data_IF_398840966138
#
_entry.id   IF_398840966138
#
_cell.length_a   1.000
_cell.length_b   1.000
_cell.length_c   1.000
_cell.angle_alpha   90.00
_cell.angle_beta   90.00
_cell.angle_gamma   90.00
#
_symmetry.space_group_name_H-M   'P 1'
#
loop_
_entity.id
_entity.type
_entity.pdbx_description
1 polymer ?
#
# COMPACT_ATOMS: atom_id res chain seq x y z
N UNK A 1 -22.16 5.74 25.86
CA UNK A 1 -21.38 6.32 25.44
C UNK A 1 -21.64 7.96 24.75
N UNK A 2 -21.12 9.08 25.60
CA UNK A 2 -20.80 10.07 24.95
C UNK A 2 -20.58 10.15 23.49
N UNK A 3 -21.16 10.34 22.22
CA UNK A 3 -21.30 10.38 20.93
C UNK A 3 -20.26 11.57 20.48
N UNK A 4 -19.68 12.88 21.67
CA UNK A 4 -19.00 13.57 20.90
C UNK A 4 -17.70 13.89 20.62
N UNK A 5 -17.01 12.29 21.14
CA UNK A 5 -15.39 12.14 21.49
C UNK A 5 -15.15 11.52 20.01
N UNK A 6 -15.56 10.79 19.04
CA UNK A 6 -15.38 9.97 17.85
C UNK A 6 -15.61 11.02 16.74
N UNK A 7 -16.51 12.39 16.76
CA UNK A 7 -16.38 12.52 15.09
C UNK A 7 -15.81 12.74 14.20
N UNK A 8 -13.91 12.58 14.61
CA UNK A 8 -12.58 12.84 13.85
C UNK A 8 -12.51 11.46 12.93
N UNK A 9 -13.14 10.60 13.48
CA UNK A 9 -13.41 9.15 12.85
C UNK A 9 -13.94 8.99 11.86
N UNK A 10 -15.40 9.79 11.80
CA UNK A 10 -16.05 10.05 11.56
C UNK A 10 -15.88 10.45 10.05
N UNK A 11 -15.40 11.32 10.57
CA UNK A 11 -14.61 13.06 9.41
C UNK A 11 -13.82 11.99 8.37
N UNK A 12 -12.82 11.42 8.91
CA UNK A 12 -11.44 11.05 8.41
C UNK A 12 -12.37 9.42 7.08
N UNK A 13 -13.72 8.89 7.64
CA UNK A 13 -14.15 7.77 7.10
C UNK A 13 -15.26 8.62 5.39
N UNK A 14 -15.70 9.77 6.04
CA UNK A 14 -16.75 10.38 4.90
C UNK A 14 -15.76 9.74 3.24
N UNK A 15 -14.60 10.85 3.43
CA UNK A 15 -13.66 10.94 2.14
C UNK A 15 -13.14 9.37 1.83
N UNK A 16 -12.95 8.39 2.50
CA UNK A 16 -12.44 7.23 2.48
C UNK A 16 -13.95 6.44 1.78
N UNK A 17 -15.13 6.13 2.36
CA UNK A 17 -16.15 5.65 1.34
C UNK A 17 -16.46 6.74 -0.03
N UNK A 18 -16.37 7.84 -0.08
CA UNK A 18 -16.33 8.41 -1.45
C UNK A 18 -15.06 8.06 -2.46
N UNK A 19 -13.63 8.26 -2.31
CA UNK A 19 -13.02 7.32 -2.89
C UNK A 19 -12.73 6.11 -3.22
N UNK A 20 -13.83 5.07 -2.26
CA UNK A 20 -13.86 3.80 -2.46
C UNK A 20 -14.74 3.46 -3.15
N UNK A 21 -15.93 4.36 -3.38
CA UNK A 21 -17.25 4.21 -4.45
C UNK A 21 -16.65 5.00 -5.30
N UNK A 22 -15.92 5.68 -5.57
CA UNK A 22 -15.42 6.57 -7.30
C UNK A 22 -14.37 5.52 -7.43
N UNK A 23 -13.33 4.63 -6.93
CA UNK A 23 -12.43 3.91 -7.32
C UNK A 23 -13.43 2.46 -7.26
N UNK A 24 -14.57 1.94 -6.90
CA UNK A 24 -14.96 0.79 -7.45
C UNK A 24 -16.00 1.26 -9.16
N UNK A 25 -16.35 2.31 -9.33
CA UNK A 25 -16.94 2.60 -10.65
C UNK A 25 -16.23 2.28 -11.56
N UNK A 26 -14.75 3.49 -11.20
CA UNK A 26 -13.94 3.44 -12.49
C UNK A 26 -13.07 2.10 -12.82
N UNK A 27 -12.86 1.30 -11.33
CA UNK A 27 -12.75 -0.39 -11.44
C UNK A 27 -13.75 -1.36 -12.62
N UNK A 28 -14.86 -0.93 -12.17
CA UNK A 28 -16.01 -1.94 -13.03
C UNK A 28 -16.33 -1.37 -14.33
N UNK A 29 -15.84 -0.05 -14.40
CA UNK A 29 -15.78 0.45 -15.91
C UNK A 29 -14.85 -0.13 -16.60
N UNK A 30 -13.41 -0.27 -16.03
CA UNK A 30 -12.81 -1.56 -17.36
C UNK A 30 -13.25 -2.59 -17.97
N UNK A 31 -14.74 -3.28 -17.29
CA UNK A 31 -15.14 -4.72 -17.43
C UNK A 31 -15.83 -4.58 -19.25
N UNK A 32 -15.04 -5.44 -19.80
CA UNK A 32 -15.40 -5.27 -21.58
C UNK A 32 -14.53 -4.04 -22.14
N UNK A 33 -13.68 -3.43 -21.36
CA UNK A 33 -13.21 -2.44 -22.32
C UNK A 33 -11.74 -2.61 -22.78
N UNK A 34 -11.17 -2.15 -24.16
CA UNK A 34 -9.93 -2.57 -24.76
C UNK A 34 -8.56 -2.59 -23.41
N UNK A 35 -7.97 -3.87 -23.19
CA UNK A 35 -6.57 -3.41 -22.68
C UNK A 35 -5.30 -4.29 -23.48
N UNK A 36 -4.09 -3.62 -22.99
CA UNK A 36 -3.33 -3.99 -23.45
C UNK A 36 -2.42 -5.32 -23.10
N UNK A 37 -2.89 -6.06 -22.16
CA UNK A 37 -2.48 -6.85 -21.44
C UNK A 37 -1.29 -7.09 -20.37
N UNK A 38 -0.84 -5.15 -20.32
CA UNK A 38 -0.23 -4.83 -18.77
C UNK A 38 -0.68 -4.12 -18.22
N UNK A 39 -0.81 -3.56 -16.63
CA UNK A 39 -0.69 -2.31 -16.38
C UNK A 39 -0.06 -1.54 -16.16
N UNK A 40 0.00 -0.12 -16.48
CA UNK A 40 0.72 1.18 -16.81
C UNK A 40 0.21 2.02 -15.99
N UNK A 41 1.47 2.74 -14.97
CA UNK A 41 0.98 3.68 -14.32
C UNK A 41 1.51 4.87 -14.67
N UNK A 42 0.77 5.79 -14.49
CA UNK A 42 0.85 7.30 -15.04
C UNK A 42 1.85 7.78 -16.05
N UNK A 43 3.02 7.87 -15.41
CA UNK A 43 4.23 8.06 -15.72
C UNK A 43 4.89 7.18 -16.97
N UNK A 44 3.75 6.45 -17.32
CA UNK A 44 4.24 5.23 -18.61
C UNK A 44 5.27 3.98 -17.89
N UNK A 45 5.16 3.70 -16.76
CA UNK A 45 6.63 2.30 -16.32
C UNK A 45 5.19 1.42 -15.91
N UNK A 46 5.15 0.57 -16.79
CA UNK A 46 5.12 -0.79 -16.70
C UNK A 46 4.96 -1.48 -14.93
N UNK A 47 3.24 -1.90 -14.53
CA UNK A 47 3.92 -2.17 -12.91
C UNK A 47 3.89 -4.06 -13.28
N UNK A 48 4.74 -4.54 -11.94
CA UNK A 48 4.85 -5.94 -11.96
C UNK A 48 3.06 -6.63 -11.64
N UNK A 49 2.27 -5.87 -10.68
CA UNK A 49 1.18 -6.74 -10.81
C UNK A 49 0.36 -7.05 -12.02
N UNK A 50 -0.05 -8.30 -12.03
CA UNK A 50 -1.03 -8.69 -13.34
C UNK A 50 -1.34 -9.96 -13.52
N UNK A 51 -1.57 -10.89 -14.05
CA UNK A 51 -1.82 -12.03 -14.59
C UNK A 51 -1.12 -12.79 -15.51
N UNK A 52 -0.49 -13.91 -14.93
CA UNK A 52 -0.01 -15.06 -15.99
C UNK A 52 -0.77 -15.38 -17.28
N UNK A 53 -1.76 -14.90 -17.59
CA UNK A 53 -2.38 -14.93 -18.87
C UNK A 53 -2.20 -14.08 -19.90
N UNK A 54 -2.04 -12.69 -19.31
CA UNK A 54 -2.10 -10.98 -20.34
C UNK A 54 -0.88 -11.08 -20.61
N UNK A 55 0.11 -11.16 -20.35
CA UNK A 55 1.50 -11.48 -21.29
C UNK A 55 1.73 -13.35 -21.50
N UNK A 56 1.89 -13.13 -22.80
CA UNK A 56 2.35 -14.46 -23.60
C UNK A 56 3.77 -14.48 -22.88
N UNK A 57 4.22 -15.84 -22.13
CA UNK A 57 5.18 -16.15 -20.80
C UNK A 57 6.75 -15.93 -21.11
N UNK A 58 6.89 -15.35 -22.14
CA UNK A 58 8.27 -15.08 -22.91
C UNK A 58 8.89 -13.91 -22.26
N UNK A 59 8.31 -12.38 -21.71
CA UNK A 59 8.34 -11.16 -22.08
C UNK A 59 8.72 -10.83 -20.65
N UNK A 60 9.71 -11.28 -20.05
CA UNK A 60 10.79 -11.27 -18.56
C UNK A 60 11.16 -9.56 -18.78
N UNK A 61 11.17 -8.49 -19.61
CA UNK A 61 11.99 -7.59 -19.77
C UNK A 61 10.61 -6.18 -19.76
N UNK A 62 9.77 -6.77 -19.46
CA UNK A 62 8.48 -5.54 -19.54
C UNK A 62 7.83 -5.15 -18.01
N UNK A 63 7.90 -5.61 -16.84
CA UNK A 63 7.80 -5.30 -15.83
C UNK A 63 9.47 -4.36 -15.72
N UNK A 64 8.46 -2.86 -14.55
CA UNK A 64 9.44 -1.66 -14.48
C UNK A 64 10.19 -1.13 -15.90
N UNK A 65 9.75 -1.44 -17.33
CA UNK A 65 10.08 -0.69 -18.17
C UNK A 65 9.32 0.44 -18.27
N UNK A 66 9.61 1.44 -19.38
CA UNK A 66 8.62 2.61 -19.81
C UNK A 66 8.30 2.34 -21.18
N UNK A 67 6.78 2.62 -21.32
CA UNK A 67 6.77 2.64 -22.76
C UNK A 67 7.09 4.01 -23.06
N UNK A 68 7.77 3.91 -24.43
CA UNK A 68 8.36 5.44 -24.84
C UNK A 68 7.22 5.34 -26.19
N UNK A 69 7.11 4.54 -26.87
CA UNK A 69 5.98 4.66 -28.24
C UNK A 69 4.98 3.30 -28.12
N UNK A 70 4.00 3.79 -29.08
CA UNK A 70 2.80 2.44 -29.11
C UNK A 70 2.79 3.30 -30.87
N UNK A 71 3.07 1.88 -31.54
CA UNK A 71 3.22 1.85 -33.05
C UNK A 71 3.99 2.84 -34.07
N UNK A 72 5.55 3.30 -33.28
CA UNK A 72 5.90 4.13 -33.95
C UNK A 72 6.05 5.59 -33.41
N UNK A 73 4.20 5.60 -32.47
CA UNK A 73 3.87 6.95 -32.18
C UNK A 73 4.59 7.25 -30.81
N UNK A 74 5.51 8.19 -30.86
CA UNK A 74 5.62 8.55 -29.03
C UNK A 74 4.88 8.67 -28.15
N UNK A 75 4.85 8.62 -26.50
CA UNK A 75 4.41 8.90 -25.69
C UNK A 75 4.90 9.28 -24.36
N UNK A 76 3.78 9.86 -23.94
CA UNK A 76 4.41 10.68 -22.46
C UNK A 76 4.18 10.27 -21.28
N UNK A 77 2.73 9.28 -21.22
CA UNK A 77 3.27 8.37 -20.09
C UNK A 77 1.82 7.42 -20.08
N UNK A 78 0.91 6.64 -19.44
CA UNK A 78 0.36 5.80 -18.69
C UNK A 78 -1.56 6.05 -20.00
N UNK A 79 -1.90 7.85 -19.31
CA UNK A 79 -2.70 8.17 -20.43
C UNK A 79 -3.03 7.62 -21.84
N UNK A 80 -1.34 8.53 -22.89
CA UNK A 80 -1.87 8.20 -24.44
C UNK A 80 -1.94 6.75 -24.62
N UNK A 81 -1.15 6.25 -23.84
CA UNK A 81 -1.15 4.44 -23.83
C UNK A 81 -2.20 4.07 -24.17
N UNK A 82 -3.35 4.27 -22.79
CA UNK A 82 -4.10 3.81 -22.84
C UNK A 82 -5.35 4.49 -23.72
N UNK A 83 -5.61 5.59 -24.23
CA UNK A 83 -6.20 6.31 -25.15
C UNK A 83 -6.20 5.49 -26.43
N UNK A 84 -4.84 5.49 -26.62
CA UNK A 84 -4.33 4.66 -28.04
C UNK A 84 -4.74 3.27 -28.36
N UNK A 85 -4.92 2.73 -26.96
CA UNK A 85 -5.41 1.26 -26.86
C UNK A 85 -7.07 1.07 -26.91
N UNK A 86 -7.60 2.28 -26.43
CA UNK A 86 -9.61 2.75 -26.28
C UNK A 86 -9.82 2.61 -27.53
N UNK A 87 -8.77 3.64 -28.58
CA UNK A 87 -9.20 3.82 -30.04
C UNK A 87 -9.01 2.60 -31.08
N UNK A 88 -7.55 1.93 -30.59
CA UNK A 88 -7.67 0.42 -31.20
C UNK A 88 -8.58 -0.43 -31.55
N UNK A 89 -9.19 -0.46 -30.21
CA UNK A 89 -10.44 -1.70 -30.26
C UNK A 89 -9.57 -3.46 -30.14
N UNK A 90 -10.94 -3.90 -29.38
CA UNK A 90 -10.13 -5.43 -29.00
C UNK A 90 -9.66 -6.09 -30.61
N UNK A 91 -8.72 -6.89 -30.40
CA UNK A 91 -8.16 -7.66 -31.61
C UNK A 91 -6.68 -7.04 -32.70
N UNK A 92 -6.53 -5.60 -32.43
CA UNK A 92 -5.87 -5.29 -33.11
C UNK A 92 -4.44 -5.17 -32.12
N UNK A 93 -3.42 -6.30 -33.11
CA UNK A 93 -1.64 -5.90 -32.68
C UNK A 93 -1.48 -4.44 -32.83
N UNK A 94 -0.48 -4.32 -31.37
CA UNK A 94 -0.06 -3.11 -31.42
C UNK A 94 1.64 -3.63 -30.98
N UNK A 95 2.50 -2.47 -31.17
CA UNK A 95 4.10 -2.28 -31.25
C UNK A 95 4.50 -1.58 -30.36
N UNK A 96 4.61 -2.43 -29.26
CA UNK A 96 5.24 -0.95 -28.07
C UNK A 96 6.60 -1.14 -27.83
N UNK A 97 7.37 -0.19 -27.64
CA UNK A 97 8.58 0.38 -27.73
C UNK A 97 9.00 0.45 -26.14
N UNK A 98 9.61 -0.38 -25.64
CA UNK A 98 9.71 -0.42 -23.86
C UNK A 98 11.53 0.38 -24.05
N UNK A 99 11.65 1.17 -22.65
CA UNK A 99 12.53 1.13 -22.20
C UNK A 99 13.15 0.53 -20.51
N UNK A 100 14.02 -0.46 -20.89
CA UNK A 100 14.55 -0.82 -19.01
C UNK A 100 15.83 -0.38 -18.88
N UNK A 101 16.47 0.55 -17.99
CA UNK A 101 18.00 1.17 -17.74
C UNK A 101 18.41 1.55 -19.41
N UNK A 102 19.30 0.97 -20.05
CA UNK A 102 19.65 1.33 -21.26
C UNK A 102 19.38 0.58 -22.11
N UNK A 103 18.15 -0.39 -22.29
CA UNK A 103 17.87 -1.41 -22.94
C UNK A 103 16.60 -1.03 -23.68
N UNK A 104 16.59 -1.04 -24.97
CA UNK A 104 15.48 -0.25 -25.70
C UNK A 104 15.02 -1.81 -26.70
N UNK A 105 13.74 -2.51 -26.18
CA UNK A 105 13.20 -3.33 -27.09
C UNK A 105 11.69 -3.50 -27.61
N UNK A 106 11.23 -3.97 -28.66
CA UNK A 106 10.12 -3.72 -29.06
C UNK A 106 9.21 -5.03 -28.99
N UNK A 107 7.81 -4.71 -28.37
CA UNK A 107 7.22 -5.92 -28.49
C UNK A 107 5.68 -5.98 -28.95
N UNK A 108 5.27 -6.70 -29.99
CA UNK A 108 4.02 -6.66 -30.27
C UNK A 108 3.17 -7.35 -29.93
N UNK A 109 1.83 -6.68 -28.96
CA UNK A 109 1.46 -7.27 -28.00
C UNK A 109 -0.45 -7.07 -28.91
N UNK A 110 -0.75 -8.09 -28.40
CA UNK A 110 -2.83 -8.00 -29.04
C UNK A 110 -3.28 -7.26 -27.69
N UNK A 111 -4.36 -6.44 -28.64
CA UNK A 111 -5.26 -5.38 -27.52
C UNK A 111 -6.76 -6.63 -27.33
N UNK A 112 -7.02 -6.77 -26.10
CA UNK A 112 -7.49 -7.77 -25.38
C UNK A 112 -9.09 -7.11 -24.79
N UNK A 113 -9.85 -8.00 -24.33
CA UNK A 113 -11.35 -7.27 -23.24
C UNK A 113 -10.84 -7.50 -22.05
N UNK A 114 -11.01 -6.70 -21.31
CA UNK A 114 -10.46 -6.93 -19.73
C UNK A 114 -11.71 -7.18 -19.03
N UNK A 115 -11.43 -8.45 -18.56
CA UNK A 115 -13.13 -9.46 -18.31
C UNK A 115 -13.35 -9.18 -17.01
N UNK A 116 -14.51 -9.64 -16.78
CA UNK A 116 -15.13 -9.77 -14.77
C UNK A 116 -14.45 -10.63 -14.20
N UNK A 117 -13.28 -11.70 -14.68
CA UNK A 117 -12.70 -12.45 -14.17
C UNK A 117 -11.28 -11.84 -13.63
N UNK A 118 -10.63 -10.75 -14.95
CA UNK A 118 -9.56 -9.86 -14.14
C UNK A 118 -10.38 -8.42 -13.39
N UNK A 119 -11.18 -8.61 -13.41
CA UNK A 119 -11.40 -7.43 -12.08
C UNK A 119 -11.30 -8.07 -11.10
N UNK A 120 -12.77 -9.07 -10.47
CA UNK A 120 -12.39 -9.78 -9.45
C UNK A 120 -11.07 -10.27 -9.19
N UNK A 121 -10.44 -10.41 -9.63
CA UNK A 121 -8.91 -11.22 -8.84
C UNK A 121 -7.37 -9.79 -8.97
N UNK A 122 -7.79 -9.21 -9.60
CA UNK A 122 -6.93 -7.71 -9.26
C UNK A 122 -7.53 -6.03 -8.78
N UNK A 123 -8.79 -6.09 -9.33
CA UNK A 123 -9.31 -4.87 -8.00
C UNK A 123 -10.32 -5.04 -6.95
N UNK A 124 -10.69 -6.47 -6.57
CA UNK A 124 -11.43 -6.46 -5.50
C UNK A 124 -10.69 -7.28 -4.04
N UNK A 125 -9.28 -7.86 -4.52
CA UNK A 125 -8.72 -7.60 -3.49
C UNK A 125 -7.74 -6.35 -2.56
N UNK A 126 -7.74 -5.30 -3.87
CA UNK A 126 -7.32 -4.00 -3.13
C UNK A 126 -8.03 -3.16 -2.88
N UNK A 127 -9.51 -3.45 -3.56
CA UNK A 127 -10.48 -2.71 -2.79
C UNK A 127 -11.32 -3.05 -1.63
N UNK A 128 -10.95 -4.52 -1.37
CA UNK A 128 -11.80 -5.74 -0.27
C UNK A 128 -10.70 -4.98 0.69
N UNK A 129 -9.67 -5.60 0.86
CA UNK A 129 -8.59 -5.31 1.71
C UNK A 129 -8.06 -4.16 2.34
N UNK A 130 -8.39 -2.84 1.61
CA UNK A 130 -7.62 -1.64 1.94
C UNK A 130 -9.43 -1.32 2.72
N UNK A 131 -10.31 -1.55 1.97
CA UNK A 131 -11.88 -1.05 2.78
C UNK A 131 -11.86 -1.56 4.31
N UNK A 132 -11.52 -3.05 4.30
CA UNK A 132 -11.37 -3.98 5.73
C UNK A 132 -9.99 -3.53 6.53
N UNK A 133 -9.14 -3.43 6.49
CA UNK A 133 -8.49 -2.29 6.90
C UNK A 133 -8.26 -0.93 7.88
N UNK A 134 -9.24 -0.21 7.13
CA UNK A 134 -9.91 1.09 7.41
C UNK A 134 -10.55 0.81 8.74
N UNK A 135 -11.88 0.13 7.89
CA UNK A 135 -13.30 -0.30 9.04
C UNK A 135 -12.87 -0.54 9.98
N UNK A 136 -11.76 -2.14 10.12
CA UNK A 136 -11.85 -2.57 11.65
C UNK A 136 -10.64 -2.07 12.17
N UNK A 137 -10.09 -0.92 12.15
CA UNK A 137 -8.88 -0.24 12.36
C UNK A 137 -9.89 1.19 13.02
N UNK A 138 -10.90 1.66 12.23
CA UNK A 138 -11.57 2.32 12.58
C UNK A 138 -12.69 2.08 13.86
N UNK A 139 -13.43 0.61 13.52
CA UNK A 139 -13.76 0.40 15.03
C UNK A 139 -13.25 0.15 16.47
N UNK A 140 -11.42 0.43 16.15
CA UNK A 140 -10.73 -0.30 17.10
C UNK A 140 -10.47 1.39 18.04
N UNK A 141 -10.20 2.12 17.34
CA UNK A 141 -9.97 3.53 17.60
C UNK A 141 -10.88 4.44 18.12
N UNK A 142 -12.00 3.60 17.36
CA UNK A 142 -13.46 4.99 18.28
C UNK A 142 -13.46 3.35 19.20
N UNK A 143 -13.74 2.62 19.88
CA UNK A 143 -13.65 1.92 21.16
C UNK A 143 -12.88 2.84 22.13
N UNK A 144 -11.58 2.94 22.09
CA UNK A 144 -10.43 3.66 22.56
C UNK A 144 -9.72 4.73 21.87
N UNK A 145 -10.69 5.97 21.84
CA UNK A 145 -9.76 7.28 21.18
C UNK A 145 -8.90 7.91 21.81
N UNK A 146 -8.71 7.63 23.42
CA UNK A 146 -7.65 8.26 24.20
C UNK A 146 -6.24 7.42 23.93
N UNK A 147 -6.53 6.34 23.46
CA UNK A 147 -5.31 5.30 23.54
C UNK A 147 -4.32 5.50 22.27
N UNK A 148 -2.66 5.87 22.54
CA UNK A 148 -2.02 6.39 21.39
C UNK A 148 -1.91 5.23 20.62
N UNK A 149 -1.89 3.86 20.84
CA UNK A 149 -1.25 2.70 20.11
C UNK A 149 -2.72 2.62 19.27
N UNK A 150 -3.67 2.58 19.44
CA UNK A 150 -5.30 2.44 18.55
C UNK A 150 -5.02 3.72 17.72
N UNK A 151 -4.37 4.94 17.97
CA UNK A 151 -4.71 6.15 16.80
C UNK A 151 -3.33 5.65 16.21
N UNK A 152 -2.48 5.15 16.48
CA UNK A 152 -0.84 4.60 15.61
C UNK A 152 -1.79 3.66 14.48
N UNK A 153 -2.11 2.91 15.25
CA UNK A 153 -2.73 1.62 14.39
C UNK A 153 -3.82 2.03 13.33
N UNK A 154 -4.43 3.00 13.85
CA UNK A 154 -5.50 3.56 12.78
C UNK A 154 -4.93 4.28 11.61
N UNK A 155 -3.64 4.72 12.26
CA UNK A 155 -2.79 5.92 11.01
C UNK A 155 -2.18 4.75 9.96
N UNK A 156 -1.55 3.45 9.98
CA UNK A 156 -0.81 2.39 9.39
C UNK A 156 -2.38 1.76 8.23
N UNK A 157 -3.42 1.14 9.39
CA UNK A 157 -4.50 1.26 8.14
C UNK A 157 -4.93 1.65 7.45
N UNK A 158 -4.73 3.29 7.81
CA UNK A 158 -5.28 4.29 6.98
C UNK A 158 -4.52 4.83 5.97
N UNK A 159 -3.17 4.69 5.98
CA UNK A 159 -2.22 4.90 4.70
C UNK A 159 -2.04 4.00 4.36
N UNK A 160 -1.66 2.22 4.27
CA UNK A 160 -2.35 0.99 3.96
C UNK A 160 -3.34 1.23 3.13
N UNK A 161 -4.48 1.12 4.19
CA UNK A 161 -6.13 1.22 3.46
C UNK A 161 -5.97 1.80 1.76
N UNK A 162 -5.74 3.15 2.23
CA UNK A 162 -5.98 4.23 1.28
C UNK A 162 -5.02 4.24 -0.02
N UNK A 163 -3.80 3.74 0.31
CA UNK A 163 -3.15 2.87 -0.96
C UNK A 163 -3.13 2.24 -1.74
N UNK A 164 -4.07 0.90 -1.04
CA UNK A 164 -5.15 -0.14 -1.48
C UNK A 164 -5.96 0.26 -2.51
N UNK A 165 -6.78 1.10 -1.99
CA UNK A 165 -8.07 1.93 -2.49
C UNK A 165 -7.58 2.37 -4.11
N UNK A 166 -7.20 2.97 -3.97
CA UNK A 166 -6.23 4.44 -4.61
C UNK A 166 -5.66 3.33 -5.92
N UNK A 167 -4.97 2.53 -5.45
CA UNK A 167 -3.95 1.69 -6.06
C UNK A 167 -5.11 0.95 -7.63
N UNK A 168 -6.46 0.71 -7.46
CA UNK A 168 -7.24 0.55 -8.44
C UNK A 168 -7.60 2.12 -9.81
N UNK A 169 -6.95 2.92 -9.03
CA UNK A 169 -7.54 4.16 -9.98
C UNK A 169 -5.90 4.44 -10.38
N UNK A 170 -4.69 3.70 -9.72
CA UNK A 170 -3.55 4.50 -9.98
C UNK A 170 -3.01 3.96 -11.76
N UNK A 171 -3.87 2.74 -12.18
CA UNK A 171 -3.64 2.58 -13.99
C UNK A 171 -4.36 3.19 -14.80
N UNK A 172 -5.53 3.24 -14.23
CA UNK A 172 -6.64 3.92 -15.32
C UNK A 172 -7.67 4.75 -14.05
N UNK A 173 -8.47 5.77 -14.33
CA UNK A 173 -7.82 7.10 -14.96
C UNK A 173 -7.17 7.71 -14.36
N UNK A 174 -6.30 7.26 -13.30
CA UNK A 174 -5.24 8.54 -12.69
C UNK A 174 -5.83 9.22 -12.10
N UNK A 175 -6.95 9.64 -11.24
CA UNK A 175 -7.32 10.77 -10.59
C UNK A 175 -6.86 10.68 -8.79
N UNK A 176 -6.62 9.63 -8.22
CA UNK A 176 -5.98 9.64 -7.67
C UNK A 176 -5.01 9.25 -7.14
N UNK A 177 -3.82 9.38 -8.11
CA UNK A 177 -2.77 9.08 -8.04
C UNK A 177 -1.98 10.10 -6.74
N UNK A 178 -2.20 11.14 -7.06
CA UNK A 178 -1.53 12.06 -5.65
C UNK A 178 -1.92 11.20 -4.25
N UNK A 179 -3.38 10.80 -4.19
CA UNK A 179 -3.70 10.39 -2.90
C UNK A 179 -3.04 8.83 -2.77
N UNK A 180 -2.87 7.89 -3.77
CA UNK A 180 -1.97 6.86 -3.68
C UNK A 180 -0.26 6.99 -3.21
N UNK A 181 0.25 8.14 -3.64
CA UNK A 181 1.61 8.15 -3.22
C UNK A 181 1.51 9.04 -1.86
N UNK A 182 1.04 9.59 -1.33
CA UNK A 182 0.93 10.70 -0.61
C UNK A 182 0.23 9.06 0.72
N UNK A 183 -0.55 8.68 0.74
CA UNK A 183 -0.80 7.53 1.41
C UNK A 183 0.34 6.44 1.61
N UNK A 184 1.29 6.24 0.35
CA UNK A 184 2.38 5.30 0.41
C UNK A 184 3.05 6.12 1.29
N UNK A 185 3.65 7.41 1.17
CA UNK A 185 4.43 8.11 1.77
C UNK A 185 4.04 8.28 3.36
N UNK A 186 2.90 7.93 3.55
CA UNK A 186 2.20 7.91 5.01
C UNK A 186 2.45 6.83 5.91
N UNK A 187 2.55 5.95 5.06
CA UNK A 187 3.38 4.32 5.64
C UNK A 187 4.38 4.05 6.79
N UNK A 188 5.29 4.86 6.53
CA UNK A 188 6.33 4.74 7.76
C UNK A 188 6.50 5.34 8.66
N UNK A 189 6.06 7.13 8.48
CA UNK A 189 5.97 7.68 9.72
C UNK A 189 4.85 6.94 10.38
N UNK A 190 3.68 6.67 10.12
CA UNK A 190 2.91 5.91 10.80
C UNK A 190 3.25 4.35 11.62
N UNK A 191 3.99 3.99 10.78
CA UNK A 191 4.43 2.88 11.62
C UNK A 191 5.45 3.05 12.37
N UNK A 192 6.37 4.09 12.30
CA UNK A 192 7.03 4.18 13.25
C UNK A 192 6.63 4.74 14.51
N UNK A 193 5.28 5.88 14.33
CA UNK A 193 4.38 6.13 15.37
C UNK A 193 4.03 4.53 15.81
N UNK A 194 3.59 4.26 15.69
CA UNK A 194 3.19 2.48 16.07
C UNK A 194 4.22 1.96 16.95
N UNK A 195 5.41 2.10 16.60
CA UNK A 195 6.72 1.42 16.68
C UNK A 195 6.94 2.41 17.99
N UNK A 196 6.91 3.47 18.64
CA UNK A 196 6.87 4.51 19.32
C UNK A 196 5.84 4.54 20.40
N UNK A 197 4.69 3.74 20.77
CA UNK A 197 3.86 3.87 21.00
C UNK A 197 3.20 2.87 21.80
N UNK A 198 3.66 1.50 21.23
CA UNK A 198 2.95 0.01 21.20
C UNK A 198 4.54 -0.87 21.15
N UNK A 199 4.83 -1.99 22.68
CA UNK A 199 3.94 -2.29 23.62
C UNK A 199 4.13 -1.49 24.08
N UNK A 200 5.65 -0.93 24.39
CA UNK A 200 5.34 0.04 25.57
C UNK A 200 5.36 1.93 24.94
N UNK A 201 5.33 2.71 25.56
CA UNK A 201 5.18 4.26 24.65
C UNK A 201 6.79 4.93 25.16
N UNK A 202 7.39 4.84 24.33
CA UNK A 202 8.92 5.72 24.26
C UNK A 202 8.63 7.30 25.15
N UNK A 203 9.84 7.43 25.39
CA UNK A 203 9.77 9.13 25.86
C UNK A 203 10.00 9.77 24.85
N UNK A 204 10.18 9.44 23.88
CA UNK A 204 11.75 10.42 22.84
C UNK A 204 10.78 11.59 22.28
N UNK A 205 9.31 11.21 22.19
CA UNK A 205 8.16 12.19 21.83
C UNK A 205 7.66 12.94 22.89
N UNK A 206 8.13 12.85 23.79
CA UNK A 206 7.58 13.49 25.33
C UNK A 206 5.55 13.25 24.56
N UNK A 207 4.83 14.00 26.23
CA UNK A 207 3.60 14.29 25.44
C UNK A 207 2.66 14.98 24.62
N UNK A 208 3.40 15.53 23.91
CA UNK A 208 3.21 16.47 22.85
C UNK A 208 2.58 15.94 21.70
N UNK A 209 1.67 16.03 21.44
CA UNK A 209 0.57 15.63 20.11
C UNK A 209 1.53 16.27 18.82
N UNK A 210 1.60 17.48 18.87
CA UNK A 210 2.39 18.10 17.62
C UNK A 210 3.88 17.43 17.09
N UNK A 211 4.55 16.74 18.02
CA UNK A 211 5.63 16.03 17.84
C UNK A 211 5.61 14.38 16.83
N UNK A 212 4.29 14.19 16.71
CA UNK A 212 3.81 12.80 15.93
C UNK A 212 3.71 13.62 14.72
N UNK A 213 2.99 14.97 14.93
CA UNK A 213 2.61 15.52 13.25
C UNK A 213 4.09 15.55 12.77
N UNK A 214 5.11 16.07 13.12
CA UNK A 214 6.47 16.41 12.87
C UNK A 214 7.07 15.28 12.11
N UNK A 215 6.56 13.96 12.74
CA UNK A 215 7.05 12.72 12.08
C UNK A 215 6.78 12.72 10.62
N UNK A 216 5.33 13.04 10.12
CA UNK A 216 4.69 12.98 8.78
C UNK A 216 5.47 14.19 7.96
N UNK A 217 6.07 15.34 8.23
CA UNK A 217 6.11 16.56 7.42
C UNK A 217 7.27 16.35 6.18
N UNK A 218 8.59 15.03 6.77
CA UNK A 218 9.42 14.69 5.61
C UNK A 218 9.20 14.05 4.77
N UNK A 219 7.58 13.58 4.95
CA UNK A 219 7.33 12.36 4.05
C UNK A 219 6.32 12.72 3.24
N UNK A 220 5.52 14.37 3.22
CA UNK A 220 5.06 15.09 3.00
C UNK A 220 5.92 15.41 1.81
N UNK A 221 6.86 16.15 2.33
CA UNK A 221 7.92 15.93 1.29
C UNK A 221 8.37 15.50 0.11
N UNK A 222 8.78 14.25 0.14
CA UNK A 222 8.41 13.15 -0.13
C UNK A 222 7.47 12.63 -1.30
N UNK A 223 6.72 12.46 -0.43
CA UNK A 223 5.34 12.66 -1.37
C UNK A 223 5.15 13.45 -3.06
N UNK A 224 5.41 14.95 -2.64
CA UNK A 224 5.10 15.95 -3.34
C UNK A 224 6.51 15.85 -4.02
N UNK A 225 7.82 15.51 -3.83
CA UNK A 225 8.84 14.89 -4.45
C UNK A 225 8.62 14.17 -5.59
N UNK A 226 7.81 12.95 -4.81
CA UNK A 226 7.63 11.54 -6.04
C UNK A 226 6.18 12.03 -6.85
N UNK A 227 5.73 13.04 -6.51
CA UNK A 227 4.65 13.50 -7.69
C UNK A 227 5.02 14.83 -8.23
N UNK A 228 5.99 15.05 -8.29
CA UNK A 228 6.90 16.54 -8.97
C UNK A 228 8.01 15.41 -9.94
N UNK A 229 8.39 14.67 -9.90
CA UNK A 229 9.51 13.68 -10.34
C UNK A 229 8.96 12.46 -11.02
N UNK A 230 7.10 12.30 -11.26
CA UNK A 230 6.57 11.07 -12.24
C UNK A 230 7.30 11.34 -13.64
N UNK A 231 7.41 12.57 -14.09
CA UNK A 231 8.25 12.09 -15.59
C UNK A 231 9.76 12.14 -16.04
N UNK A 232 10.13 11.78 -14.89
CA UNK A 232 11.31 11.74 -14.60
C UNK A 232 11.94 10.29 -13.98
N UNK A 233 12.26 9.07 -14.45
CA UNK A 233 12.19 7.69 -13.87
C UNK A 233 13.60 7.88 -12.77
N UNK A 234 15.02 8.90 -13.33
CA UNK A 234 15.93 8.43 -12.66
C UNK A 234 15.79 9.62 -11.44
N UNK A 235 15.04 10.10 -11.37
CA UNK A 235 14.27 10.92 -9.96
C UNK A 235 13.75 10.15 -9.02
N UNK A 236 12.36 9.47 -9.90
CA UNK A 236 11.31 9.06 -9.32
C UNK A 236 11.77 7.53 -8.42
N UNK A 237 12.25 7.03 -9.14
CA UNK A 237 12.60 5.89 -8.77
C UNK A 237 13.19 5.69 -7.25
N UNK A 238 14.39 6.33 -7.36
CA UNK A 238 14.65 6.78 -5.91
C UNK A 238 14.22 6.85 -4.80
N UNK A 239 13.78 8.02 -5.34
CA UNK A 239 12.60 8.67 -4.17
C UNK A 239 11.46 7.25 -3.56
N UNK A 240 11.21 6.66 -4.41
CA UNK A 240 10.22 5.62 -4.33
C UNK A 240 11.29 4.16 -3.70
N UNK A 241 12.26 4.18 -3.93
CA UNK A 241 12.97 3.25 -3.24
C UNK A 241 13.52 3.79 -1.46
N UNK A 242 13.41 4.76 -1.61
CA UNK A 242 13.66 5.97 -0.31
C UNK A 242 12.42 5.37 0.76
N UNK A 243 10.88 5.93 0.44
CA UNK A 243 9.92 5.53 0.77
C UNK A 243 10.38 3.89 1.23
N UNK A 244 10.40 2.82 0.12
CA UNK A 244 10.47 1.42 0.61
C UNK A 244 11.30 1.12 1.65
N UNK A 245 12.85 1.93 1.73
CA UNK A 245 13.90 1.44 3.07
C UNK A 245 12.87 2.48 4.34
N UNK A 246 12.64 3.30 4.25
CA UNK A 246 12.09 4.11 5.51
C UNK A 246 10.55 2.66 6.31
N UNK A 247 9.79 2.55 5.11
CA UNK A 247 8.87 1.62 5.55
C UNK A 247 9.25 0.47 6.06
N UNK A 248 10.47 0.05 5.62
CA UNK A 248 11.12 -1.27 6.16
C UNK A 248 11.74 -1.45 7.39
N UNK A 249 12.95 -0.13 7.21
CA UNK A 249 13.17 -0.06 8.92
C UNK A 249 12.01 0.34 10.20
N UNK A 250 10.76 1.32 9.72
CA UNK A 250 9.81 1.56 10.39
C UNK A 250 8.89 -0.05 10.99
N UNK A 251 9.07 -0.82 9.91
CA UNK A 251 8.68 -2.05 10.94
C UNK A 251 9.78 -2.90 11.44
N UNK A 252 10.80 -3.21 10.94
CA UNK A 252 11.82 -3.58 11.80
C UNK A 252 11.92 -3.16 13.61
N UNK A 253 11.43 -1.52 13.43
CA UNK A 253 11.75 -1.01 15.08
C UNK A 253 10.70 -1.33 15.61
N UNK A 254 9.46 -1.67 14.55
CA UNK A 254 7.73 -2.17 15.42
C UNK A 254 8.39 -3.69 15.89
N UNK A 255 8.90 -4.46 15.27
CA UNK A 255 9.17 -5.48 15.53
C UNK A 255 10.14 -5.88 16.73
N UNK A 256 11.19 -5.46 16.73
CA UNK A 256 11.92 -4.88 17.77
C UNK A 256 11.47 -4.89 18.94
N UNK A 257 10.73 -3.69 19.04
CA UNK A 257 9.80 -3.14 20.43
C UNK A 257 9.17 -4.14 20.90
N UNK A 258 8.84 -4.91 19.97
CA UNK A 258 7.68 -6.58 20.69
C UNK A 258 8.67 -7.25 20.75
N UNK A 259 9.85 -7.35 20.09
CA UNK A 259 10.46 -8.69 20.63
C UNK A 259 11.26 -8.23 22.10
N UNK A 260 12.02 -6.97 22.30
CA UNK A 260 12.14 -6.47 23.72
C UNK A 260 11.32 -6.13 24.31
N UNK A 261 9.77 -6.49 24.26
CA UNK A 261 8.56 -6.07 25.17
C UNK A 261 8.78 -7.58 25.57
N UNK A 262 8.61 -8.69 24.89
CA UNK A 262 8.95 -10.21 25.25
C UNK A 262 10.26 -10.28 26.32
N UNK A 263 10.81 -10.06 26.14
CA UNK A 263 12.47 -10.14 26.47
C UNK A 263 12.51 -9.78 27.81
N UNK A 264 11.71 -7.88 27.95
CA UNK A 264 11.53 -7.63 29.28
C UNK A 264 10.42 -8.06 29.83
N UNK A 265 9.83 -8.90 29.98
CA UNK A 265 9.01 -9.43 30.49
C UNK A 265 7.37 -8.79 30.68
N UNK A 266 7.34 -7.89 29.78
CA UNK A 266 5.91 -7.17 29.86
C UNK A 266 4.40 -8.25 29.88
N UNK A 267 3.41 -7.72 30.39
CA UNK A 267 2.87 -8.17 30.46
C UNK A 267 1.42 -6.96 30.28
N UNK A 268 0.25 -8.23 29.90
CA UNK A 268 0.21 -9.15 29.43
C UNK A 268 0.88 -9.51 28.12
N UNK A 269 1.21 -10.74 27.92
CA UNK A 269 2.14 -11.35 26.70
C UNK A 269 1.40 -11.34 25.70
N UNK A 270 0.27 -11.78 25.29
CA UNK A 270 -0.64 -12.49 24.44
C UNK A 270 -0.97 -11.35 23.55
N UNK A 271 -1.31 -9.85 23.64
CA UNK A 271 -1.12 -8.80 22.84
C UNK A 271 0.11 -8.41 21.93
N UNK A 272 0.77 -8.60 22.68
CA UNK A 272 2.50 -9.07 22.15
C UNK A 272 2.61 -9.60 21.01
N UNK A 273 2.30 -11.03 21.42
CA UNK A 273 2.67 -12.23 20.55
C UNK A 273 1.43 -12.05 19.06
N UNK A 274 0.51 -11.43 19.31
CA UNK A 274 -0.52 -11.13 18.63
C UNK A 274 -0.32 -10.10 17.35
N UNK A 275 0.43 -8.70 17.89
CA UNK A 275 1.10 -7.88 17.24
C UNK A 275 2.22 -8.61 16.18
N UNK A 276 3.19 -9.34 17.13
CA UNK A 276 4.27 -9.63 16.58
C UNK A 276 3.98 -10.46 15.32
N UNK A 277 2.73 -11.97 15.24
CA UNK A 277 2.41 -12.34 14.75
C UNK A 277 1.34 -11.66 13.63
N UNK A 278 0.89 -10.55 13.81
CA UNK A 278 0.35 -9.54 12.71
C UNK A 278 1.76 -9.05 12.10
N UNK A 279 2.48 -8.40 12.09
CA UNK A 279 3.39 -8.01 11.48
C UNK A 279 4.35 -8.91 10.55
N UNK A 280 4.73 -9.69 11.26
CA UNK A 280 5.75 -11.09 10.75
C UNK A 280 5.00 -11.84 9.42
N UNK A 281 3.64 -12.17 9.66
CA UNK A 281 2.73 -12.37 9.00
C UNK A 281 2.05 -11.98 7.52
N UNK A 282 2.12 -10.42 7.78
CA UNK A 282 1.50 -9.54 6.95
C UNK A 282 2.90 -9.10 6.31
N UNK A 283 3.66 -9.03 6.59
CA UNK A 283 5.26 -8.37 5.87
C UNK A 283 6.04 -9.58 5.29
N UNK A 284 5.99 -10.89 5.93
CA UNK A 284 6.97 -12.04 5.54
C UNK A 284 6.72 -12.81 4.53
N UNK A 285 5.31 -12.54 3.90
CA UNK A 285 4.63 -13.18 2.53
C UNK A 285 5.14 -11.64 1.70
N UNK A 286 5.28 -10.73 1.80
CA UNK A 286 5.41 -9.47 1.22
C UNK A 286 7.08 -9.94 0.50
N UNK A 287 7.95 -9.82 1.58
CA UNK A 287 9.18 -9.81 1.92
C UNK A 287 9.65 -11.16 1.22
N UNK A 288 8.98 -12.29 1.39
CA UNK A 288 9.41 -13.71 0.76
C UNK A 288 8.90 -13.14 -0.62
N UNK A 289 8.43 -12.56 -1.29
CA UNK A 289 7.89 -12.12 -2.32
C UNK A 289 8.86 -11.11 -2.68
N UNK A 290 9.09 -10.40 -2.54
CA UNK A 290 10.05 -9.45 -2.47
C UNK A 290 11.78 -10.26 -2.74
N UNK A 291 12.22 -10.74 -1.99
CA UNK A 291 13.24 -11.47 -1.99
C UNK A 291 13.20 -12.51 -2.83
N UNK A 292 12.17 -13.59 -3.71
CA UNK A 292 11.78 -14.58 -5.11
C UNK A 292 11.64 -13.61 -6.16
N UNK A 293 11.33 -12.22 -5.85
CA UNK A 293 11.20 -11.74 -6.90
C UNK A 293 12.24 -11.07 -7.93
N UNK A 294 13.48 -11.69 -8.06
CA UNK A 294 14.10 -11.77 -9.17
C UNK A 294 14.35 -12.85 -10.04
N UNK A 295 13.48 -14.08 -9.03
CA UNK A 295 13.74 -15.27 -9.62
C UNK A 295 12.04 -15.99 -10.07
N UNK A 296 11.09 -14.87 -9.60
CA UNK A 296 9.69 -15.45 -10.04
C UNK A 296 9.73 -14.53 -11.34
N UNK A 297 9.59 -15.91 -12.42
CA UNK A 297 9.48 -15.54 -13.60
C UNK A 297 7.58 -15.26 -13.95
N UNK A 298 6.87 -14.71 -13.21
CA UNK A 298 5.14 -14.66 -13.53
C UNK A 298 5.12 -13.29 -12.97
N UNK A 299 3.92 -12.80 -13.54
CA UNK A 299 3.30 -11.88 -12.36
C UNK A 299 2.40 -12.12 -11.44
N UNK A 300 2.52 -11.98 -10.30
CA UNK A 300 1.93 -12.00 -9.14
C UNK A 300 0.36 -11.65 -9.09
N UNK A 301 -0.42 -12.64 -8.62
CA UNK A 301 -1.55 -11.77 -7.88
C UNK A 301 -1.61 -11.04 -6.85
N UNK A 302 -2.77 -10.33 -7.45
CA UNK A 302 -2.85 -8.97 -6.03
C UNK A 302 -3.08 -9.22 -4.72
N UNK A 303 -4.49 -10.85 -5.00
CA UNK A 303 -4.39 -11.14 -3.47
C UNK A 303 -3.27 -12.18 -3.01
N UNK A 304 -2.77 -12.61 -3.60
CA UNK A 304 -1.41 -13.15 -2.74
C UNK A 304 -0.93 -11.98 -1.96
N UNK A 305 -0.59 -11.02 -2.82
CA UNK A 305 0.43 -9.96 -2.33
C UNK A 305 -0.99 -9.14 -1.08
N UNK A 306 -1.25 -9.09 -1.27
CA UNK A 306 -2.48 -7.88 -0.23
C UNK A 306 -3.25 -8.78 0.61
N UNK A 307 -3.27 -10.26 0.46
CA UNK A 307 -4.71 -10.64 1.43
C UNK A 307 -3.59 -10.75 2.57
N UNK A 308 -2.53 -11.04 3.05
CA UNK A 308 -1.77 -11.33 3.72
C UNK A 308 -1.93 -9.98 5.01
N UNK A 309 -1.70 -8.97 4.50
CA UNK A 309 -1.73 -7.44 5.00
C UNK A 309 -3.43 -7.54 5.98
N UNK A 310 -4.38 -8.18 5.69
CA UNK A 310 -5.27 -8.35 6.91
C UNK A 310 -5.45 -9.15 7.81
N UNK A 311 -3.94 -9.85 8.00
CA UNK A 311 -3.62 -10.32 9.38
C UNK A 311 -3.06 -8.68 10.36
N UNK A 312 -3.03 -8.13 9.97
CA UNK A 312 -3.31 -6.90 11.00
C UNK A 312 -3.98 -6.46 11.32
N UNK A 313 -5.00 -5.80 10.98
CA UNK A 313 -6.57 -5.88 11.44
C UNK A 313 -7.31 -7.14 11.93
N UNK A 314 -7.11 -7.72 11.69
CA UNK A 314 -7.65 -9.43 12.63
C UNK A 314 -7.06 -9.18 13.64
N UNK A 315 -5.43 -9.46 14.00
CA UNK A 315 -5.05 -9.66 15.16
C UNK A 315 -4.43 -9.01 16.34
N UNK A 316 -4.50 -7.24 15.54
CA UNK A 316 -4.61 -6.42 16.69
C UNK A 316 -6.12 -5.76 16.55
N UNK A 317 -7.25 -6.06 16.11
CA UNK A 317 -8.45 -6.11 16.54
C UNK A 317 -8.93 -7.10 17.40
N UNK A 318 -8.20 -8.26 17.55
CA UNK A 318 -8.19 -9.23 18.72
C UNK A 318 -7.16 -8.80 19.97
N UNK A 319 -6.04 -8.31 19.66
CA UNK A 319 -4.90 -7.65 20.59
C UNK A 319 -5.89 -6.11 21.77
N UNK A 320 -5.95 -5.57 20.98
CA UNK A 320 -6.43 -4.19 21.43
C UNK A 320 -7.70 -3.62 22.08
N UNK A 321 -8.88 -4.61 22.16
CA UNK A 321 -9.86 -4.64 22.42
C UNK A 321 -9.77 -5.44 23.70
N UNK A 322 -9.44 -6.78 23.85
CA UNK A 322 -9.18 -7.57 24.93
C UNK A 322 -8.25 -7.57 25.82
N UNK A 323 -7.17 -6.79 25.64
CA UNK A 323 -6.09 -7.16 26.47
C UNK A 323 -5.79 -5.35 27.57
N UNK A 324 -5.46 -5.62 28.26
CA UNK A 324 -4.80 -4.33 28.81
C UNK A 324 -3.73 -3.89 28.07
N UNK A 325 -3.19 -2.40 28.34
CA UNK A 325 -2.08 -2.27 27.48
C UNK A 325 -1.04 -3.10 28.81
N UNK A 326 0.31 -3.45 27.75
CA UNK A 326 1.44 -3.98 28.59
C UNK A 326 2.27 -3.21 29.89
N UNK A 327 2.45 -3.71 31.05
CA UNK A 327 2.67 -2.85 31.65
C UNK A 327 4.39 -3.95 32.23
N UNK A 328 5.85 -3.40 32.59
CA UNK A 328 6.52 -3.99 32.77
C UNK A 328 6.57 -4.56 34.11
N UNK A 329 7.46 -5.74 34.43
CA UNK A 329 7.39 -5.97 35.88
C UNK A 329 7.20 -5.22 37.00
N UNK A 330 6.48 -5.42 37.82
CA UNK A 330 6.50 -3.96 38.71
C UNK A 330 7.81 -4.59 39.86
N UNK A 331 8.63 -3.49 39.70
CA UNK A 331 9.86 -3.26 40.25
C UNK A 331 9.56 -3.21 42.00
N UNK A 332 9.00 -4.68 42.73
CA UNK A 332 8.99 -4.45 44.26
C UNK A 332 10.31 -3.72 44.88
N UNK A 333 10.66 -2.54 45.16
CA UNK A 333 11.11 -2.28 46.02
C UNK A 333 11.47 -2.94 47.24
N UNK A 334 12.21 -4.13 47.08
CA UNK A 334 12.70 -4.74 48.33
C UNK A 334 12.91 -3.20 49.07
N UNK A 335 12.82 -3.02 50.29
CA UNK A 335 13.28 -2.29 51.40
C UNK A 335 13.76 -2.93 52.30
#
# INVERSE_FOLDING_TARGET
MRPSRVWWVGLALVPVVAIFAVCLVNSLAWIGRPFPGFLIAENGIVVSLGRSQWTETRNRSVPFARVLAVDGHPVSGGRDVQAYVNAAGVGKAITYTFRNGTDIFRLRLTVRPFRTRDFLLLFVPLLGVGLLMILVSAGIVARRPEAPEARAFFAVCLAFGLMLLTGSDAYSPYRFTPVFFLSLCAIPPASLQMALTYPQRRAVLGRRPLAYLALYAPFLGLGAGLLSSMPDPSLFLPLLYTVYLFTANAALLYVGGLVLGLIDGLRPREPIVLSLAAVLGSGGIGLAILVTYPLLQRPISPAVLVGPLLLLPLLEGVAFPRFAPPVGPSHELTG
#
